data_IF_219989990147
#
_entry.id   IF_219989990147
#
_cell.length_a   1.000
_cell.length_b   1.000
_cell.length_c   1.000
_cell.angle_alpha   90.00
_cell.angle_beta   90.00
_cell.angle_gamma   90.00
#
_symmetry.space_group_name_H-M   'P 1'
#
loop_
_entity.id
_entity.type
_entity.pdbx_description
1 polymer ?
#
# COMPACT_ATOMS: atom_id res chain seq x y z
N UNK A 1 11.74 -17.51 15.21
CA UNK A 1 11.74 -18.53 14.44
C UNK A 1 10.98 -19.86 14.78
N UNK A 2 11.20 -20.33 15.86
CA UNK A 2 9.63 -21.28 16.17
C UNK A 2 8.34 -20.66 15.87
N UNK A 3 7.82 -19.57 16.47
CA UNK A 3 6.60 -18.97 16.35
C UNK A 3 6.39 -19.18 14.83
N UNK A 4 7.27 -18.90 13.62
CA UNK A 4 7.02 -18.51 12.77
C UNK A 4 6.76 -19.61 11.87
N UNK A 5 7.65 -20.87 12.18
CA UNK A 5 7.91 -22.33 11.58
C UNK A 5 6.30 -22.99 11.88
N UNK A 6 5.39 -22.53 13.32
CA UNK A 6 4.60 -23.08 13.52
C UNK A 6 3.37 -22.15 13.13
N UNK A 7 3.34 -21.30 13.01
CA UNK A 7 2.24 -20.48 12.05
C UNK A 7 2.19 -21.28 10.99
N UNK A 8 3.55 -21.36 9.89
CA UNK A 8 3.78 -22.11 8.74
C UNK A 8 2.73 -23.70 8.65
N UNK A 9 3.32 -24.11 9.77
CA UNK A 9 2.56 -25.87 10.01
C UNK A 9 1.43 -25.65 10.22
N UNK A 10 1.09 -24.65 10.83
CA UNK A 10 -0.46 -24.33 11.47
C UNK A 10 -1.36 -23.84 9.52
N UNK A 11 -0.66 -23.15 9.05
CA UNK A 11 -1.58 -22.73 8.05
C UNK A 11 -1.38 -23.45 6.49
N UNK A 12 -0.08 -24.45 6.79
CA UNK A 12 -0.32 -25.71 5.83
C UNK A 12 -1.16 -26.90 6.14
N UNK A 13 -1.45 -26.87 7.79
CA UNK A 13 -2.40 -28.20 8.21
C UNK A 13 -3.84 -27.46 7.78
N UNK A 14 -3.89 -25.95 8.29
CA UNK A 14 -5.45 -26.17 7.64
C UNK A 14 -5.93 -25.28 5.79
N UNK A 15 -4.60 -24.79 5.47
CA UNK A 15 -5.03 -25.23 4.10
C UNK A 15 -4.96 -26.53 3.35
N UNK A 16 -4.57 -27.64 3.79
CA UNK A 16 -4.49 -28.84 3.25
C UNK A 16 -5.93 -29.70 3.72
N UNK A 17 -6.75 -29.29 4.60
CA UNK A 17 -7.76 -29.78 5.39
C UNK A 17 -8.73 -28.80 4.20
N UNK A 18 -9.63 -29.60 3.40
CA UNK A 18 -10.97 -29.06 3.03
C UNK A 18 -11.98 -28.74 4.25
N UNK A 19 -12.00 -28.10 4.80
CA UNK A 19 -12.83 -27.46 5.55
C UNK A 19 -14.16 -27.44 5.11
N UNK A 20 -15.26 -28.88 5.52
CA UNK A 20 -16.37 -28.90 4.78
C UNK A 20 -17.71 -27.48 5.40
N UNK A 21 -17.17 -26.68 5.48
CA UNK A 21 -17.88 -25.18 5.36
C UNK A 21 -19.60 -25.54 4.47
N UNK A 22 -20.31 -26.10 5.04
CA UNK A 22 -21.38 -26.04 4.41
C UNK A 22 -22.26 -25.44 4.07
N UNK A 23 -22.41 -25.10 2.32
CA UNK A 23 -23.26 -24.10 2.08
C UNK A 23 -24.57 -23.41 2.70
N UNK A 24 -25.14 -24.95 3.33
CA UNK A 24 -26.22 -24.35 4.30
C UNK A 24 -26.11 -23.37 5.31
N UNK A 25 -24.82 -23.34 6.27
CA UNK A 25 -25.12 -22.13 7.18
C UNK A 25 -24.29 -20.71 6.47
N UNK A 26 -23.41 -20.59 5.54
CA UNK A 26 -23.21 -19.41 5.47
C UNK A 26 -23.44 -18.94 4.17
N UNK A 27 -24.42 -20.10 3.39
CA UNK A 27 -24.99 -19.70 1.66
C UNK A 27 -24.95 -18.03 1.03
N UNK A 28 -25.56 -17.46 1.86
CA UNK A 28 -25.50 -15.93 0.83
C UNK A 28 -23.44 -15.52 1.13
N UNK A 29 -23.17 -15.11 2.51
CA UNK A 29 -21.77 -14.68 2.75
C UNK A 29 -20.57 -15.78 2.03
N UNK A 30 -20.91 -17.17 1.86
CA UNK A 30 -19.98 -18.40 0.74
C UNK A 30 -20.23 -17.87 -0.88
N UNK A 31 -21.61 -17.39 -0.89
CA UNK A 31 -21.34 -17.02 -2.23
C UNK A 31 -20.84 -15.72 -2.68
N UNK A 32 -20.74 -14.73 -1.77
CA UNK A 32 -20.33 -13.47 -2.18
C UNK A 32 -18.33 -13.87 -1.68
N UNK A 33 -18.01 -14.50 -1.15
CA UNK A 33 -16.72 -14.82 -0.51
C UNK A 33 -16.37 -15.56 -2.13
N UNK A 34 -16.79 -16.37 -2.53
CA UNK A 34 -16.39 -17.24 -3.81
C UNK A 34 -16.55 -16.51 -4.91
N UNK A 35 -17.34 -15.42 -5.56
CA UNK A 35 -17.82 -14.55 -6.08
C UNK A 35 -16.09 -13.76 -6.54
N UNK A 36 -16.05 -13.23 -5.16
CA UNK A 36 -14.72 -12.05 -4.84
C UNK A 36 -13.82 -12.84 -4.78
N UNK A 37 -13.39 -13.74 -4.27
CA UNK A 37 -12.21 -14.74 -4.15
C UNK A 37 -11.70 -15.66 -5.17
N UNK A 38 -12.78 -15.97 -6.07
CA UNK A 38 -12.52 -17.28 -7.13
C UNK A 38 -12.93 -16.85 -8.25
N UNK A 39 -14.11 -16.20 -8.65
CA UNK A 39 -14.88 -15.73 -9.96
C UNK A 39 -13.85 -14.86 -10.39
N UNK A 40 -13.73 -13.47 -9.54
CA UNK A 40 -12.88 -12.32 -9.35
C UNK A 40 -11.69 -12.46 -8.61
N UNK A 41 -10.76 -13.33 -8.81
CA UNK A 41 -9.91 -13.65 -7.42
C UNK A 41 -8.54 -12.71 -7.70
N UNK A 42 -8.44 -11.03 -8.50
CA UNK A 42 -7.58 -10.30 -8.20
C UNK A 42 -8.58 -8.79 -8.34
N UNK A 43 -9.81 -8.83 -8.94
CA UNK A 43 -10.88 -7.40 -9.28
C UNK A 43 -11.26 -7.55 -7.98
N UNK A 44 -12.03 -8.61 -7.19
CA UNK A 44 -12.77 -9.06 -6.43
C UNK A 44 -12.01 -8.46 -4.96
N UNK A 45 -10.84 -8.70 -4.66
CA UNK A 45 -9.82 -8.51 -3.72
C UNK A 45 -9.26 -7.16 -3.61
N UNK A 46 -8.99 -6.85 -4.95
CA UNK A 46 -8.62 -5.04 -5.09
C UNK A 46 -10.08 -4.15 -4.87
N UNK A 47 -11.52 -4.44 -5.04
CA UNK A 47 -12.54 -3.24 -4.93
C UNK A 47 -12.85 -3.58 -3.70
N UNK A 48 -12.51 -4.20 -2.91
CA UNK A 48 -12.91 -4.67 -1.40
C UNK A 48 -11.86 -4.18 -0.87
N UNK A 49 -10.71 -4.36 -1.00
CA UNK A 49 -9.40 -3.33 -0.33
C UNK A 49 -10.19 -1.53 -0.87
N UNK A 50 -10.14 -1.34 -1.97
CA UNK A 50 -10.18 0.34 -2.14
C UNK A 50 -11.82 0.52 -1.33
N UNK A 51 -12.54 -0.11 -1.33
CA UNK A 51 -13.38 0.28 -0.61
C UNK A 51 -13.10 0.41 0.78
N UNK A 52 -12.87 -0.96 1.48
CA UNK A 52 -12.26 -0.50 3.31
C UNK A 52 -11.49 0.55 3.41
N UNK A 53 -10.60 0.92 2.97
CA UNK A 53 -9.76 1.59 2.45
C UNK A 53 -10.06 3.29 2.56
N UNK A 54 -11.28 3.28 1.64
CA UNK A 54 -10.95 4.31 1.35
C UNK A 54 -11.74 5.94 2.48
N UNK A 55 -12.04 5.64 3.57
CA UNK A 55 -12.53 6.29 4.94
C UNK A 55 -10.84 6.82 5.22
N UNK A 56 -9.79 5.78 5.16
CA UNK A 56 -8.17 5.98 5.72
C UNK A 56 -7.97 7.24 4.60
N UNK A 57 -7.99 7.15 3.46
CA UNK A 57 -7.24 7.69 2.50
C UNK A 57 -7.91 9.24 2.36
N UNK A 58 -9.64 9.30 2.12
CA UNK A 58 -10.19 10.55 2.63
C UNK A 58 -9.56 11.53 3.56
N UNK A 59 -9.92 10.42 4.99
CA UNK A 59 -9.09 11.58 6.04
C UNK A 59 -7.57 11.65 5.81
N UNK A 60 -6.92 10.92 5.23
CA UNK A 60 -5.31 11.52 4.92
C UNK A 60 -5.24 12.14 3.84
N UNK A 61 -5.99 12.93 3.53
CA UNK A 61 -5.30 13.89 2.00
C UNK A 61 -5.33 14.99 2.37
N UNK A 62 -4.05 16.05 1.50
CA UNK A 62 -3.58 15.54 0.25
C UNK A 62 -2.67 14.24 0.93
N UNK A 63 -2.45 13.84 2.14
CA UNK A 63 -1.09 12.97 2.29
C UNK A 63 -0.56 13.28 3.69
N UNK A 64 -0.10 12.03 4.24
CA UNK A 64 -0.05 12.26 5.44
C UNK A 64 1.79 12.27 5.30
N UNK A 65 2.24 13.88 5.84
CA UNK A 65 4.05 13.85 5.43
C UNK A 65 4.19 12.96 6.69
N UNK A 66 5.80 12.66 6.40
CA UNK A 66 6.61 11.94 7.05
C UNK A 66 8.20 13.36 6.90
N UNK A 67 8.88 13.74 7.85
CA UNK A 67 10.38 14.35 7.76
C UNK A 67 10.99 14.30 6.76
N UNK A 68 11.36 13.10 5.55
CA UNK A 68 12.07 12.39 4.71
C UNK A 68 11.22 12.70 3.57
N UNK A 69 9.44 12.75 3.43
CA UNK A 69 8.78 13.59 2.28
C UNK A 69 9.11 14.76 1.88
N UNK A 70 9.50 15.52 3.20
CA UNK A 70 9.77 16.91 3.16
C UNK A 70 11.33 17.62 2.55
N UNK A 71 12.31 16.51 3.20
CA UNK A 71 13.67 16.24 2.83
C UNK A 71 13.59 16.20 0.94
N UNK A 72 13.03 15.02 0.48
CA UNK A 72 12.77 14.60 -0.77
C UNK A 72 12.54 15.60 -1.71
N UNK A 73 11.05 16.13 -1.43
CA UNK A 73 10.59 17.28 -2.05
C UNK A 73 11.29 18.71 -2.27
N UNK A 74 12.21 19.26 -1.06
CA UNK A 74 12.98 20.11 -1.05
C UNK A 74 14.31 19.71 -1.82
N UNK A 75 15.15 18.89 -1.84
CA UNK A 75 15.88 17.98 -3.03
C UNK A 75 15.38 17.88 -4.35
N UNK A 76 14.39 17.72 -4.86
CA UNK A 76 13.92 17.72 -6.07
C UNK A 76 13.75 19.22 -6.73
N UNK A 77 13.31 20.18 -6.11
CA UNK A 77 13.15 21.39 -5.99
C UNK A 77 14.69 22.20 -6.06
N UNK A 78 15.84 21.60 -5.68
CA UNK A 78 16.87 22.32 -5.51
C UNK A 78 16.58 23.22 -4.27
N UNK A 79 15.79 22.81 -3.32
CA UNK A 79 16.02 24.14 -2.00
C UNK A 79 16.82 23.18 -0.55
N UNK A 80 17.21 24.15 -0.02
CA UNK A 80 18.45 23.76 1.12
C UNK A 80 17.28 22.89 1.80
N UNK A 81 18.21 21.40 2.37
CA UNK A 81 17.83 20.58 3.20
C UNK A 81 18.78 19.80 3.98
N UNK A 82 18.75 19.52 5.17
CA UNK A 82 19.23 19.09 6.09
C UNK A 82 20.20 17.91 5.33
N UNK A 83 19.49 16.98 4.68
CA UNK A 83 20.50 15.99 4.33
C UNK A 83 21.13 15.96 3.07
N UNK A 84 20.97 17.02 1.91
CA UNK A 84 22.08 17.32 1.02
C UNK A 84 22.71 18.64 1.33
N UNK A 85 22.62 19.28 1.86
CA UNK A 85 23.91 20.78 2.80
C UNK A 85 25.00 20.62 2.76
N UNK A 86 25.04 19.63 3.40
CA UNK A 86 25.77 19.01 3.84
C UNK A 86 27.40 18.51 2.40
N UNK A 87 26.27 17.63 1.77
CA UNK A 87 27.08 17.38 0.60
C UNK A 87 27.28 18.35 -0.70
N UNK A 88 26.56 19.57 -0.19
CA UNK A 88 26.44 20.70 -1.13
C UNK A 88 28.23 21.54 -1.01
N UNK A 89 28.77 21.71 0.31
CA UNK A 89 29.27 22.08 0.79
C UNK A 89 30.79 21.51 -0.34
N UNK A 90 30.80 20.53 -0.49
CA UNK A 90 31.75 19.34 -0.84
C UNK A 90 31.60 19.53 -2.09
N UNK A 91 30.04 19.58 -2.87
CA UNK A 91 29.73 19.52 -4.42
C UNK A 91 28.79 20.22 -4.41
N UNK A 92 28.80 21.32 -4.91
CA UNK A 92 27.43 22.24 -5.27
C UNK A 92 26.67 21.41 -6.64
N UNK A 93 27.41 20.44 -7.62
CA UNK A 93 26.37 19.84 -8.38
C UNK A 93 25.60 18.82 -7.64
N UNK A 94 25.68 18.65 -6.44
CA UNK A 94 24.78 17.45 -6.46
C UNK A 94 23.16 17.62 -6.31
N UNK A 95 22.86 17.61 -6.78
CA UNK A 95 21.16 17.52 -7.04
C UNK A 95 20.23 16.62 -6.26
N UNK A 96 20.94 15.17 -6.11
CA UNK A 96 20.54 14.18 -5.46
C UNK A 96 21.37 13.47 -4.63
N UNK A 97 20.88 12.79 -3.49
CA UNK A 97 21.74 12.25 -2.91
C UNK A 97 21.43 10.71 -2.22
N UNK A 98 22.31 10.00 -2.22
CA UNK A 98 21.39 8.54 -2.00
C UNK A 98 20.85 8.51 -0.29
N UNK A 99 20.65 9.22 -0.31
CA UNK A 99 20.22 9.37 1.46
C UNK A 99 19.18 8.62 1.52
N UNK A 100 18.24 9.01 0.61
CA UNK A 100 17.03 8.45 -0.10
C UNK A 100 16.43 8.37 -1.27
N UNK A 101 16.06 6.74 -1.41
CA UNK A 101 15.64 6.38 -2.95
C UNK A 101 15.33 7.11 -4.10
N UNK A 102 16.32 7.51 -4.84
CA UNK A 102 16.37 8.19 -5.79
C UNK A 102 15.00 8.33 -6.81
N UNK A 103 14.62 6.95 -7.08
CA UNK A 103 13.52 6.60 -7.77
C UNK A 103 12.10 7.48 -7.19
N UNK A 104 12.17 6.99 -6.00
CA UNK A 104 10.72 7.82 -5.00
C UNK A 104 11.01 8.78 -4.98
N UNK A 105 12.33 9.95 -4.43
CA UNK A 105 12.34 11.15 -4.64
C UNK A 105 11.80 11.84 -5.93
N UNK A 106 12.18 11.07 -7.13
CA UNK A 106 11.95 11.59 -8.22
C UNK A 106 10.24 11.22 -8.93
N UNK A 107 9.90 10.28 -8.20
CA UNK A 107 7.98 10.01 -8.16
C UNK A 107 7.47 11.19 -7.51
N UNK A 108 7.42 11.19 -6.45
CA UNK A 108 7.40 12.24 -5.61
C UNK A 108 6.99 13.57 -6.01
N UNK A 109 8.64 13.64 -6.37
CA UNK A 109 8.65 15.07 -6.75
C UNK A 109 7.97 16.22 -8.13
N UNK A 110 7.91 14.79 -8.95
CA UNK A 110 7.56 14.57 -10.67
C UNK A 110 6.00 14.79 -10.17
N UNK A 111 5.16 14.50 -9.25
CA UNK A 111 3.78 14.80 -9.12
C UNK A 111 3.40 15.98 -8.19
N UNK A 112 4.65 16.66 -7.67
CA UNK A 112 4.61 17.77 -7.03
C UNK A 112 4.73 19.00 -7.64
N UNK A 113 5.19 18.42 -8.91
CA UNK A 113 5.73 19.54 -9.81
C UNK A 113 4.09 19.11 -11.20
N UNK A 114 3.95 18.04 -10.90
CA UNK A 114 2.79 18.10 -12.26
C UNK A 114 1.30 18.69 -11.37
N UNK A 115 1.33 19.11 -9.74
CA UNK A 115 0.09 19.34 -9.17
C UNK A 115 0.67 20.96 -8.88
N UNK A 116 1.46 21.59 -9.24
CA UNK A 116 2.15 22.79 -9.00
C UNK A 116 2.04 23.66 -10.49
N UNK A 117 1.94 23.03 -12.07
CA UNK A 117 1.63 23.26 -13.54
C UNK A 117 0.26 23.05 -13.67
N UNK A 118 -0.62 22.01 -13.02
CA UNK A 118 -2.18 21.99 -13.30
C UNK A 118 -2.83 22.47 -12.80
N UNK A 119 -2.78 22.85 -11.89
CA UNK A 119 -3.42 23.36 -10.61
C UNK A 119 -2.89 24.43 -9.52
N UNK A 120 -1.82 24.92 -9.77
CA UNK A 120 -1.41 25.65 -9.16
C UNK A 120 -0.93 25.38 -7.26
N UNK A 121 -0.84 24.25 -6.91
CA UNK A 121 -0.81 23.77 -5.77
C UNK A 121 0.09 22.45 -5.43
N UNK A 122 0.65 23.00 -4.59
CA UNK A 122 1.70 21.34 -4.48
C UNK A 122 0.79 20.59 -3.47
N UNK A 123 -0.14 20.99 -3.17
CA UNK A 123 -0.87 19.72 -2.41
C UNK A 123 -1.76 18.73 -2.98
N UNK A 124 -1.86 19.62 -4.57
CA UNK A 124 -2.87 18.65 -5.59
C UNK A 124 -1.66 17.60 -5.93
N UNK A 125 -0.39 17.74 -6.02
CA UNK A 125 0.61 17.31 -6.76
C UNK A 125 1.03 16.12 -5.50
N UNK A 126 0.76 16.34 -4.08
CA UNK A 126 0.55 15.13 -3.28
C UNK A 126 -0.41 14.77 -3.01
N UNK A 127 -1.49 14.55 -2.99
CA UNK A 127 -3.40 14.25 -3.31
C UNK A 127 -2.51 13.06 -4.39
N UNK A 128 -2.29 13.40 -5.84
CA UNK A 128 -2.13 12.54 -6.72
C UNK A 128 -1.09 11.12 -6.68
N UNK A 129 0.05 12.10 -5.59
CA UNK A 129 0.71 10.93 -5.44
C UNK A 129 -0.01 9.98 -4.73
N UNK A 130 -0.19 10.42 -3.46
CA UNK A 130 -0.58 9.70 -2.22
C UNK A 130 -2.03 8.52 -2.84
N UNK A 131 -3.09 8.70 -3.69
CA UNK A 131 -4.00 8.62 -4.71
C UNK A 131 -3.37 6.80 -5.69
N UNK A 132 -1.96 7.46 -6.10
CA UNK A 132 -1.32 6.21 -7.12
C UNK A 132 -0.70 5.11 -5.97
N UNK A 133 -0.26 6.11 -5.07
CA UNK A 133 0.36 4.82 -3.34
C UNK A 133 -0.83 3.82 -3.50
N UNK A 134 -2.04 4.68 -2.73
CA UNK A 134 -3.07 3.67 -2.27
C UNK A 134 -3.73 2.56 -3.43
N UNK A 135 -3.64 3.07 -4.88
CA UNK A 135 -3.56 2.35 -5.99
C UNK A 135 -3.06 1.22 -5.75
N UNK A 136 -1.98 1.35 -6.11
CA UNK A 136 -0.90 0.49 -6.04
C UNK A 136 -0.81 -0.36 -5.14
N UNK A 137 -0.91 -0.22 -3.80
CA UNK A 137 -0.97 -0.99 -2.75
C UNK A 137 -2.06 -2.07 -2.68
N UNK A 138 -3.06 -1.26 -2.72
CA UNK A 138 -4.42 -2.14 -3.31
C UNK A 138 -4.07 -2.98 -4.08
N UNK A 139 -3.55 -2.85 -4.82
CA UNK A 139 -3.16 -4.05 -6.38
C UNK A 139 -2.18 -4.88 -5.95
N UNK A 140 -1.15 -4.64 -5.02
CA UNK A 140 0.06 -5.64 -4.28
C UNK A 140 -0.88 -6.72 -3.89
N UNK A 141 -1.85 -5.89 -3.12
CA UNK A 141 -2.07 -6.89 -1.91
C UNK A 141 -3.21 -8.00 -2.36
N UNK A 142 -3.76 -7.42 -3.51
CA UNK A 142 -4.74 -8.22 -4.33
C UNK A 142 -4.57 -9.12 -5.23
N UNK A 143 -3.26 -8.34 -5.72
CA UNK A 143 -2.56 -9.74 -6.85
C UNK A 143 -1.48 -11.11 -5.52
N UNK A 144 -1.23 -10.40 -4.17
CA UNK A 144 -0.64 -11.26 -3.59
C UNK A 144 -1.99 -12.80 -3.09
N UNK A 145 -3.03 -12.07 -3.01
CA UNK A 145 -4.29 -12.99 -2.38
C UNK A 145 -4.95 -13.60 -3.80
N UNK A 146 -4.74 -13.05 -5.08
CA UNK A 146 -4.63 -14.21 -6.60
C UNK A 146 -3.92 -15.75 -6.81
N UNK A 147 -2.17 -14.70 -6.26
CA UNK A 147 -1.02 -15.46 -6.54
C UNK A 147 -1.55 -16.96 -5.42
N UNK A 148 -2.03 -16.64 -4.14
CA UNK A 148 -2.46 -17.54 -3.52
C UNK A 148 -3.64 -18.84 -3.28
N UNK A 149 -4.09 -18.35 -4.72
CA UNK A 149 -5.31 -19.41 -5.61
C UNK A 149 -4.31 -19.93 -6.49
N UNK A 150 -3.61 -19.92 -6.92
CA UNK A 150 -2.50 -20.77 -8.28
C UNK A 150 -1.84 -21.32 -7.59
N UNK A 151 -1.17 -21.16 -6.25
CA UNK A 151 -0.32 -22.15 -5.06
C UNK A 151 -1.38 -23.02 -4.31
N UNK A 152 -2.87 -23.28 -4.71
CA UNK A 152 -4.13 -23.77 -4.81
C UNK A 152 -4.21 -23.97 -3.03
N UNK A 153 -4.07 -22.14 -2.54
CA UNK A 153 -4.99 -22.16 -1.01
C UNK A 153 -6.20 -22.29 -0.84
N UNK A 154 -6.62 -22.69 -0.23
CA UNK A 154 -8.21 -22.95 0.05
C UNK A 154 -9.27 -21.43 0.31
N UNK A 155 -9.97 -21.54 0.13
CA UNK A 155 -10.82 -20.18 0.00
C UNK A 155 -11.16 -19.72 1.41
N UNK A 156 -11.37 -20.50 2.23
CA UNK A 156 -11.63 -19.83 3.80
C UNK A 156 -10.07 -19.47 4.29
N UNK A 157 -9.12 -19.36 3.76
CA UNK A 157 -7.67 -18.88 4.47
C UNK A 157 -7.37 -18.12 3.57
N UNK A 158 -7.76 -18.13 2.24
CA UNK A 158 -7.73 -16.20 1.45
C UNK A 158 -8.57 -15.34 1.93
N UNK A 159 -10.02 -15.80 2.39
CA UNK A 159 -10.77 -15.31 3.01
C UNK A 159 -10.46 -14.19 4.38
N UNK A 160 -9.74 -15.22 4.87
CA UNK A 160 -9.41 -14.43 6.37
C UNK A 160 -7.53 -13.29 6.12
N UNK A 161 -6.94 -13.90 5.43
CA UNK A 161 -6.00 -13.13 4.60
C UNK A 161 -6.75 -11.88 4.10
N UNK A 162 -7.25 -11.74 3.31
CA UNK A 162 -8.07 -10.42 3.02
C UNK A 162 -8.74 -9.48 4.61
N UNK A 163 -9.79 -10.32 4.79
CA UNK A 163 -9.83 -9.84 6.10
C UNK A 163 -9.01 -9.47 7.04
N UNK A 164 -7.93 -9.70 7.19
CA UNK A 164 -6.60 -9.29 7.94
C UNK A 164 -6.07 -8.19 7.19
N UNK A 165 -5.81 -7.81 5.97
CA UNK A 165 -5.68 -6.64 5.15
C UNK A 165 -6.77 -5.79 5.49
N UNK A 166 -8.15 -5.89 5.17
CA UNK A 166 -9.14 -4.89 5.59
C UNK A 166 -8.65 -4.52 6.68
N UNK A 167 -8.80 -5.57 7.58
CA UNK A 167 -8.64 -4.57 9.33
C UNK A 167 -7.72 -4.35 10.35
N UNK A 168 -6.50 -4.95 9.41
CA UNK A 168 -5.20 -4.11 10.04
C UNK A 168 -5.07 -2.78 9.63
N UNK A 169 -4.92 -1.91 10.62
CA UNK A 169 -4.77 -0.04 10.53
C UNK A 169 -3.50 -0.40 9.43
N UNK A 170 -2.27 -0.97 9.81
CA UNK A 170 -1.07 -0.33 9.23
C UNK A 170 -1.11 -0.65 7.83
N UNK A 171 -1.65 -1.12 6.95
CA UNK A 171 -1.66 -1.26 5.69
C UNK A 171 -2.59 -0.12 4.93
N UNK A 172 -3.41 -0.26 5.49
CA UNK A 172 -4.78 1.28 5.49
C UNK A 172 -3.70 2.25 4.99
N UNK A 173 -3.09 2.50 6.85
CA UNK A 173 -2.14 4.20 6.92
C UNK A 173 -1.08 3.69 6.23
N UNK A 174 -0.34 2.61 5.70
CA UNK A 174 0.96 2.88 4.57
C UNK A 174 0.66 3.01 3.08
N UNK A 175 -0.97 2.92 3.21
CA UNK A 175 -1.15 3.05 1.42
C UNK A 175 -1.71 4.74 1.21
N UNK A 176 -1.90 5.39 2.55
CA UNK A 176 -2.07 6.94 2.47
C UNK A 176 -1.15 7.47 3.33
N UNK A 177 0.24 6.89 3.42
CA UNK A 177 1.01 7.67 4.04
C UNK A 177 2.14 8.74 3.97
N UNK A 178 2.07 9.54 3.52
CA UNK A 178 3.05 10.23 3.72
C UNK A 178 3.69 11.33 5.29
N UNK A 179 4.50 10.07 6.04
CA UNK A 179 4.14 10.58 7.69
C UNK A 179 5.23 11.17 8.00
N UNK A 180 4.51 12.58 8.72
CA UNK A 180 5.29 13.15 9.68
C UNK A 180 5.33 12.86 10.67
N UNK A 181 6.76 12.42 11.32
CA UNK A 181 6.70 12.11 12.71
C UNK A 181 8.06 13.79 13.59
N UNK A 182 6.98 14.27 14.27
CA UNK A 182 7.71 15.36 15.03
C UNK A 182 9.13 14.47 15.96
#
# INVERSE_FOLDING_TARGET
VVAFYLAFECLDWLSSRRIPFSEAYFGRVWRVAHAVLSVHPFVGPFLVLMIAWAPTLIASLPGLFMGDTGAQIRQWFNYPNGTSDYLRLLNPNVLLNGHHPVVHTAIIGSCVQLGLSLFNSANAGLAIYTCAQFVITAACMAYSISSLRKLGVSLPVRGVILLFFVFMPMFSNYAALLRLKH
#
